data_IF_860121539857
#
_entry.id   IF_860121539857
#
_cell.length_a   1.000
_cell.length_b   1.000
_cell.length_c   1.000
_cell.angle_alpha   90.00
_cell.angle_beta   90.00
_cell.angle_gamma   90.00
#
_symmetry.space_group_name_H-M   'P 1'
#
loop_
_entity.id
_entity.type
_entity.pdbx_description
1 polymer ?
#
# COMPACT_ATOMS: atom_id res chain seq x y z
N UNK A 1 1.22 -21.60 12.97
CA UNK A 1 0.32 -20.68 11.12
C UNK A 1 0.58 -19.76 10.93
N UNK A 2 0.98 -19.66 9.43
CA UNK A 2 1.50 -18.62 8.47
C UNK A 2 0.26 -18.25 8.26
N UNK A 3 0.13 -16.63 8.70
CA UNK A 3 -0.15 -15.71 7.94
C UNK A 3 0.08 -15.25 6.73
N UNK A 4 -1.04 -15.91 5.52
CA UNK A 4 -0.97 -15.12 4.21
C UNK A 4 -0.66 -13.40 4.13
N UNK A 5 0.62 -13.09 3.47
CA UNK A 5 0.83 -11.86 3.19
C UNK A 5 0.04 -11.16 1.81
N UNK A 6 -1.17 -10.64 1.23
CA UNK A 6 -0.88 -10.43 0.03
C UNK A 6 -1.01 -8.73 -0.50
N UNK A 7 0.11 -8.78 -1.29
CA UNK A 7 0.94 -7.80 -1.41
C UNK A 7 0.03 -7.19 -2.76
N UNK A 8 -0.25 -5.62 -2.72
CA UNK A 8 -0.75 -4.95 -3.75
C UNK A 8 0.18 -3.94 -4.41
N UNK A 9 0.67 -4.04 -5.96
CA UNK A 9 2.25 -3.45 -6.39
C UNK A 9 1.35 -2.37 -7.17
N UNK A 10 0.81 -2.41 -6.80
CA UNK A 10 0.38 -0.43 -7.82
C UNK A 10 1.03 0.29 -7.64
N UNK A 11 2.06 0.55 -6.77
CA UNK A 11 3.41 1.81 -7.14
C UNK A 11 4.15 1.18 -8.33
N UNK A 12 4.62 -0.02 -8.91
CA UNK A 12 5.29 -0.42 -9.97
C UNK A 12 4.77 0.26 -11.52
N UNK A 13 3.16 0.45 -11.52
CA UNK A 13 2.84 1.38 -12.36
C UNK A 13 2.20 2.96 -12.29
N UNK A 14 2.96 3.55 -11.07
CA UNK A 14 2.57 4.90 -10.83
C UNK A 14 4.17 5.23 -11.02
N UNK A 15 5.07 4.48 -11.06
CA UNK A 15 6.32 5.41 -10.86
C UNK A 15 7.32 4.51 -11.73
N UNK A 16 7.98 5.24 -12.63
CA UNK A 16 9.11 4.15 -13.05
C UNK A 16 10.46 4.42 -12.59
N UNK A 17 10.43 4.98 -11.52
CA UNK A 17 11.75 4.71 -10.81
C UNK A 17 11.41 6.09 -9.36
N UNK A 18 11.50 5.61 -7.96
CA UNK A 18 11.17 6.59 -7.13
C UNK A 18 11.88 5.80 -5.67
N UNK A 19 11.96 6.54 -4.13
CA UNK A 19 11.86 5.96 -3.34
C UNK A 19 10.89 4.98 -2.76
N UNK A 20 9.74 5.19 -3.34
CA UNK A 20 8.58 4.64 -2.91
C UNK A 20 8.53 2.95 -3.60
N UNK A 21 8.98 2.91 -4.90
CA UNK A 21 9.17 1.68 -5.96
C UNK A 21 10.47 0.95 -5.14
N UNK A 22 11.37 1.84 -4.69
CA UNK A 22 12.60 1.22 -4.39
C UNK A 22 12.57 0.45 -2.78
N UNK A 23 11.71 1.20 -1.79
CA UNK A 23 11.37 0.93 -0.87
C UNK A 23 10.28 -0.79 -0.38
N UNK A 24 9.43 -0.72 -1.72
CA UNK A 24 8.50 -1.45 -2.12
C UNK A 24 9.43 -3.07 -3.09
N UNK A 25 10.07 -2.91 -3.73
CA UNK A 25 10.90 -3.84 -3.91
C UNK A 25 11.59 -4.74 -2.84
N UNK A 26 12.81 -3.97 -2.02
CA UNK A 26 12.87 -4.06 -1.29
C UNK A 26 12.05 -5.50 0.23
N UNK A 27 10.86 -4.58 0.61
CA UNK A 27 9.77 -5.18 0.91
C UNK A 27 9.74 -6.43 0.71
N UNK A 28 9.56 -6.80 -0.65
CA UNK A 28 9.23 -8.17 -1.58
C UNK A 28 10.39 -9.40 -1.71
N UNK A 29 11.10 -8.32 -2.05
CA UNK A 29 12.53 -9.53 -2.10
C UNK A 29 12.72 -9.87 -1.03
N UNK A 30 12.51 -9.40 0.40
CA UNK A 30 12.48 -10.21 1.90
C UNK A 30 11.22 -10.80 1.94
N UNK A 31 10.32 -10.51 2.05
CA UNK A 31 8.80 -11.30 2.33
C UNK A 31 8.73 -12.33 1.73
N UNK A 32 8.87 -12.42 -0.02
CA UNK A 32 8.33 -13.49 -0.90
C UNK A 32 8.79 -14.81 -0.48
N UNK A 33 9.91 -14.59 0.43
CA UNK A 33 10.71 -15.85 0.56
C UNK A 33 9.51 -17.32 1.67
N UNK A 34 8.63 -16.35 2.10
CA UNK A 34 7.22 -16.59 3.27
C UNK A 34 5.95 -16.96 2.75
N UNK A 35 5.76 -18.09 1.69
CA UNK A 35 4.55 -17.76 1.25
C UNK A 35 3.88 -16.16 1.02
N UNK A 36 3.56 -15.47 -0.05
CA UNK A 36 3.00 -14.24 0.04
C UNK A 36 2.69 -14.10 -1.34
N UNK A 37 1.22 -13.42 -1.46
CA UNK A 37 0.89 -13.21 -2.92
C UNK A 37 1.04 -11.96 -3.18
N UNK A 38 1.06 -11.57 -4.45
CA UNK A 38 1.12 -10.16 -5.20
C UNK A 38 0.68 -10.17 -6.02
N UNK A 39 0.00 -9.22 -6.55
CA UNK A 39 -0.76 -8.54 -7.44
C UNK A 39 -0.40 -7.59 -7.83
N UNK A 40 -0.52 -7.08 -9.33
CA UNK A 40 -0.10 -5.49 -10.34
C UNK A 40 0.24 -6.26 -11.62
N UNK A 41 0.61 -5.92 -12.51
CA UNK A 41 1.35 -5.71 -13.70
C UNK A 41 2.23 -5.33 -13.84
N UNK A 42 3.02 -5.81 -14.46
CA UNK A 42 5.04 -5.38 -14.63
C UNK A 42 4.68 -4.32 -15.72
N UNK A 43 4.96 -3.34 -15.01
CA UNK A 43 4.88 -2.18 -16.15
C UNK A 43 6.23 -1.37 -15.62
N UNK A 44 7.31 -1.06 -16.61
CA UNK A 44 8.35 -0.41 -16.99
C UNK A 44 9.01 0.55 -15.62
N UNK A 45 8.90 -0.40 -14.12
CA UNK A 45 9.74 0.05 -13.24
C UNK A 45 10.97 -0.77 -13.47
N UNK A 46 11.84 -0.21 -13.30
CA UNK A 46 13.34 -0.74 -13.17
C UNK A 46 13.59 -1.32 -12.09
N UNK A 47 12.85 -1.22 -10.67
CA UNK A 47 12.99 -2.07 -9.26
C UNK A 47 12.12 -3.28 -9.66
N UNK A 48 10.81 -3.47 -10.15
CA UNK A 48 10.28 -4.93 -10.84
C UNK A 48 10.89 -5.91 -11.13
N UNK A 49 11.81 -5.28 -12.34
CA UNK A 49 12.27 -6.39 -13.44
C UNK A 49 13.00 -7.52 -13.11
N UNK A 50 13.86 -7.35 -11.62
CA UNK A 50 14.66 -8.48 -10.82
C UNK A 50 13.56 -9.15 -9.79
N UNK A 51 12.41 -8.96 -9.89
CA UNK A 51 11.66 -9.35 -8.91
C UNK A 51 10.90 -11.06 -9.68
N UNK A 52 11.48 -11.65 -9.01
CA UNK A 52 10.75 -12.75 -9.77
C UNK A 52 9.72 -13.56 -9.16
N UNK A 53 8.17 -11.92 -9.66
CA UNK A 53 7.00 -12.34 -9.01
C UNK A 53 6.11 -13.03 -9.82
N UNK A 54 5.27 -14.31 -9.62
CA UNK A 54 3.82 -14.39 -10.22
C UNK A 54 3.27 -13.43 -9.90
N UNK A 55 2.78 -12.45 -10.96
CA UNK A 55 1.96 -11.35 -11.21
C UNK A 55 1.00 -12.11 -11.11
N UNK A 56 -0.38 -11.89 -10.79
CA UNK A 56 -1.48 -12.12 -11.18
C UNK A 56 -2.75 -11.64 -11.57
N UNK A 57 -3.04 -11.70 -12.85
CA UNK A 57 -3.68 -10.94 -13.50
C UNK A 57 -4.82 -9.66 -12.61
N UNK A 58 -4.77 -8.77 -12.67
CA UNK A 58 -5.88 -7.57 -11.72
C UNK A 58 -6.87 -7.73 -12.73
N UNK A 59 -8.31 -7.53 -12.61
CA UNK A 59 -9.04 -6.77 -12.74
C UNK A 59 -9.90 -5.94 -12.80
N UNK A 60 -8.75 -4.99 -13.44
CA UNK A 60 -8.55 -3.71 -13.27
C UNK A 60 -8.75 -3.11 -14.85
N UNK A 61 -9.97 -2.77 -15.39
CA UNK A 61 -9.94 -2.12 -16.98
C UNK A 61 -9.44 -1.13 -16.86
N UNK A 62 -9.12 -0.28 -15.97
CA UNK A 62 -8.19 0.98 -16.65
C UNK A 62 -7.30 1.78 -15.80
N UNK A 63 -6.46 2.50 -16.33
CA UNK A 63 -5.57 2.98 -15.18
C UNK A 63 -6.18 4.17 -14.35
N UNK A 64 -7.35 4.84 -14.56
CA UNK A 64 -7.65 5.45 -13.96
C UNK A 64 -8.91 4.76 -12.90
N UNK A 65 -8.76 3.80 -12.63
CA UNK A 65 -9.62 2.92 -11.62
C UNK A 65 -8.77 2.27 -10.74
N UNK A 66 -7.65 1.81 -11.73
CA UNK A 66 -6.49 1.51 -10.37
C UNK A 66 -5.78 2.62 -9.95
N UNK A 67 -5.50 3.93 -10.65
CA UNK A 67 -4.99 4.87 -9.86
C UNK A 67 -5.88 5.56 -8.05
N UNK A 68 -7.15 5.47 -9.04
CA UNK A 68 -8.10 6.74 -7.97
C UNK A 68 -8.97 5.97 -7.49
N UNK A 69 -9.24 4.33 -7.52
CA UNK A 69 -10.29 3.49 -6.21
C UNK A 69 -9.09 3.15 -5.06
N UNK A 70 -9.95 3.67 -3.97
CA UNK A 70 -8.86 3.40 -2.91
C UNK A 70 -9.34 2.07 -2.01
N UNK A 71 -10.05 1.37 -3.03
CA UNK A 71 -10.04 -0.16 -2.47
C UNK A 71 -10.12 -1.18 -3.90
N UNK A 72 -9.89 -2.63 -3.53
CA UNK A 72 -9.70 -3.23 -4.27
C UNK A 72 -11.10 -4.44 -4.16
N UNK A 73 -12.07 -4.36 -5.53
CA UNK A 73 -13.11 -5.27 -5.77
C UNK A 73 -12.67 -6.57 -5.19
N UNK A 74 -13.75 -7.55 -5.14
CA UNK A 74 -14.00 -8.88 -4.75
C UNK A 74 -12.99 -9.54 -5.75
N UNK A 75 -12.09 -9.99 -5.81
CA UNK A 75 -11.16 -10.71 -6.65
C UNK A 75 -11.26 -12.55 -6.40
N UNK A 76 -11.84 -13.17 -7.51
CA UNK A 76 -11.67 -14.92 -7.14
C UNK A 76 -10.07 -15.34 -6.52
N UNK A 77 -9.01 -14.41 -6.35
CA UNK A 77 -7.55 -14.62 -5.85
C UNK A 77 -7.68 -14.15 -4.70
N UNK A 78 -8.30 -13.77 -4.05
CA UNK A 78 -8.18 -13.75 -2.69
C UNK A 78 -8.48 -14.90 -1.91
N UNK A 79 -7.16 -15.34 -0.57
CA UNK A 79 -7.77 -16.56 0.08
C UNK A 79 -8.50 -16.60 0.56
N UNK A 80 -9.12 -17.67 1.07
CA UNK A 80 -9.62 -18.43 1.78
C UNK A 80 -9.94 -18.16 3.49
N UNK A 81 -8.80 -17.79 3.91
CA UNK A 81 -8.76 -17.38 5.00
C UNK A 81 -8.18 -16.18 5.84
N UNK A 82 -8.07 -15.61 6.84
CA UNK A 82 -7.12 -14.48 7.08
C UNK A 82 -6.35 -13.97 6.62
N UNK A 83 -5.83 -12.97 6.36
CA UNK A 83 -5.15 -12.85 5.47
C UNK A 83 -4.22 -11.51 5.66
N UNK A 84 -2.91 -10.60 5.64
CA UNK A 84 -2.56 -9.33 6.05
C UNK A 84 -2.38 -9.13 4.29
N UNK A 85 -3.70 -7.64 4.31
CA UNK A 85 -3.18 -7.02 3.04
C UNK A 85 -2.34 -5.79 3.24
N UNK A 86 -1.16 -5.73 2.93
CA UNK A 86 -0.55 -4.98 2.46
C UNK A 86 -0.13 -3.89 0.76
N UNK A 87 -0.53 -2.88 0.87
CA UNK A 87 -0.93 -1.77 -0.39
C UNK A 87 0.57 -0.97 -0.59
N UNK A 88 0.89 -0.78 -1.65
CA UNK A 88 2.33 -0.10 -1.81
C UNK A 88 2.26 1.17 -1.95
N UNK A 89 0.32 1.57 -2.34
CA UNK A 89 -0.40 2.89 -2.65
C UNK A 89 -1.31 2.75 -1.52
N UNK A 90 -1.74 3.62 -1.28
CA UNK A 90 -3.33 4.39 -0.39
C UNK A 90 -4.27 3.24 -0.67
N UNK A 91 -4.21 1.77 -0.65
CA UNK A 91 -5.19 1.30 -1.05
C UNK A 91 -5.67 0.15 -0.15
N UNK A 92 -7.04 -0.57 0.23
CA UNK A 92 -7.07 -1.20 1.44
C UNK A 92 -7.98 -2.58 0.29
N UNK A 93 -8.12 -3.23 1.54
CA UNK A 93 -9.03 -4.41 0.94
C UNK A 93 -10.43 -4.47 1.63
N UNK A 94 -11.60 -4.63 1.06
CA UNK A 94 -13.05 -4.79 1.81
C UNK A 94 -13.25 -5.75 1.39
N UNK A 95 -12.29 -7.10 1.85
CA UNK A 95 -12.56 -8.17 2.03
C UNK A 95 -12.74 -8.12 3.93
N UNK A 96 -13.94 -8.88 4.59
CA UNK A 96 -13.97 -9.08 5.75
C UNK A 96 -13.04 -9.79 7.06
N UNK A 97 -12.03 -10.50 5.83
CA UNK A 97 -10.88 -11.69 6.29
C UNK A 97 -9.83 -10.87 6.17
N UNK A 98 -9.40 -9.59 4.99
CA UNK A 98 -8.21 -8.84 5.60
C UNK A 98 -7.99 -8.26 6.29
N UNK A 99 -6.62 -8.13 6.73
CA UNK A 99 -6.10 -6.55 8.45
C UNK A 99 -5.71 -6.37 7.26
N UNK A 100 -5.88 -5.46 7.06
CA UNK A 100 -5.31 -3.86 6.34
C UNK A 100 -3.92 -3.40 7.03
N UNK A 101 -2.97 -3.23 6.43
CA UNK A 101 -1.54 -2.93 6.36
C UNK A 101 -1.38 -1.50 5.38
N UNK A 102 -0.96 -0.49 6.14
CA UNK A 102 -0.75 0.74 5.20
C UNK A 102 0.44 1.30 5.75
N UNK A 103 1.44 1.41 4.68
CA UNK A 103 2.93 2.15 4.87
C UNK A 103 2.46 3.46 4.47
N UNK A 104 3.31 4.43 5.03
CA UNK A 104 2.76 5.93 4.85
C UNK A 104 4.13 6.50 4.89
N UNK A 105 4.62 6.98 4.01
CA UNK A 105 6.25 7.44 3.87
C UNK A 105 6.53 9.27 3.97
N UNK A 106 5.45 10.07 3.76
CA UNK A 106 5.50 11.23 3.66
C UNK A 106 4.29 12.24 4.16
N UNK A 107 4.45 13.70 4.59
CA UNK A 107 3.05 14.19 4.49
C UNK A 107 3.68 15.57 3.71
N UNK A 108 4.08 15.15 2.59
CA UNK A 108 4.93 16.27 1.45
C UNK A 108 3.72 17.14 0.95
N UNK A 109 2.71 16.36 0.76
CA UNK A 109 1.13 16.36 -0.13
C UNK A 109 0.53 17.64 1.52
N UNK A 110 0.46 17.40 2.28
CA UNK A 110 -0.22 17.91 3.55
C UNK A 110 0.51 19.58 3.78
N UNK A 111 1.82 19.29 3.89
CA UNK A 111 2.72 20.24 4.21
C UNK A 111 2.59 21.44 2.98
N UNK A 112 2.74 20.50 1.58
CA UNK A 112 3.77 21.86 0.48
C UNK A 112 2.56 21.91 -0.74
N UNK A 113 1.80 20.61 -0.85
CA UNK A 113 0.86 20.71 -2.35
C UNK A 113 -0.64 21.79 -1.88
N UNK A 114 -1.20 22.07 -2.92
CA UNK A 114 -2.45 23.03 -2.83
C UNK A 114 -2.94 22.43 -3.88
N UNK A 115 -4.66 22.81 -3.81
CA UNK A 115 -6.00 22.40 -4.65
C UNK A 115 -6.40 21.32 -4.90
N UNK A 116 -7.03 20.52 -5.89
CA UNK A 116 -7.74 19.35 -6.12
C UNK A 116 -6.75 17.94 -5.87
N UNK A 117 -5.59 18.69 -6.14
CA UNK A 117 -4.27 16.89 -6.45
C UNK A 117 -4.29 16.77 -4.91
N UNK A 118 -4.28 17.55 -3.58
CA UNK A 118 -3.92 17.31 -2.74
C UNK A 118 -5.09 16.93 -2.32
N UNK A 119 -6.56 17.13 -2.11
CA UNK A 119 -7.61 16.43 -1.93
C UNK A 119 -7.82 14.73 -2.33
N UNK A 120 -7.90 14.78 -3.92
CA UNK A 120 -7.43 13.03 -3.75
C UNK A 120 -6.47 12.38 -3.09
N UNK A 121 -4.54 12.98 -3.21
CA UNK A 121 -4.10 12.04 -2.51
C UNK A 121 -4.33 11.79 -1.21
N UNK A 122 -4.66 12.99 -0.33
CA UNK A 122 -5.01 13.15 0.86
C UNK A 122 -5.78 12.37 1.87
N UNK A 123 -6.84 12.32 0.55
CA UNK A 123 -8.62 11.50 1.19
C UNK A 123 -8.51 9.88 0.79
N UNK A 124 -7.13 9.43 0.24
CA UNK A 124 -6.82 8.30 -0.58
C UNK A 124 -6.21 7.82 1.14
N UNK A 125 -5.03 8.61 1.34
CA UNK A 125 -4.54 8.27 2.26
C UNK A 125 -5.16 8.48 4.04
N UNK A 126 -5.89 9.14 3.91
CA UNK A 126 -6.83 9.09 4.97
C UNK A 126 -7.65 7.60 5.15
N UNK A 127 -8.33 7.43 4.01
CA UNK A 127 -9.35 6.19 4.45
C UNK A 127 -8.31 4.97 4.38
N UNK A 128 -7.36 5.00 3.76
CA UNK A 128 -5.95 3.88 3.95
C UNK A 128 -5.88 4.04 5.10
N UNK A 129 -5.72 4.93 5.77
CA UNK A 129 -5.29 5.16 7.38
C UNK A 129 -5.99 4.58 8.18
N UNK A 130 -7.67 5.07 8.00
CA UNK A 130 -9.01 4.83 8.08
C UNK A 130 -9.08 3.39 8.62
N UNK A 131 -9.17 2.33 7.44
CA UNK A 131 -9.60 0.99 7.01
C UNK A 131 -8.34 -0.08 7.55
N UNK A 132 -6.86 0.83 8.26
CA UNK A 132 -5.99 -0.24 8.66
C UNK A 132 -6.22 -0.40 9.79
N UNK A 133 -5.69 -1.76 10.57
CA UNK A 133 -5.33 -2.19 11.44
C UNK A 133 -3.92 -1.68 12.30
N UNK A 134 -3.37 -1.94 11.13
CA UNK A 134 -1.73 -1.41 11.54
C UNK A 134 -1.31 -0.46 10.81
N UNK A 135 -0.31 0.52 10.81
CA UNK A 135 0.56 1.58 9.88
C UNK A 135 1.46 1.78 10.45
N UNK A 136 2.69 1.62 9.30
CA UNK A 136 4.06 2.10 9.10
C UNK A 136 4.24 2.93 8.61
N UNK A 137 5.07 3.38 9.73
CA UNK A 137 5.68 4.97 9.46
C UNK A 137 7.55 4.68 8.77
N UNK A 138 7.90 4.88 8.23
CA UNK A 138 9.16 5.09 7.63
C UNK A 138 10.29 5.80 8.11
N UNK A 139 9.70 6.55 9.41
CA UNK A 139 10.75 7.66 10.17
C UNK A 139 9.73 7.83 11.30
N UNK A 140 10.33 8.29 12.35
CA UNK A 140 9.75 9.11 13.72
C UNK A 140 8.74 10.38 12.98
N UNK A 141 9.60 10.91 12.49
CA UNK A 141 9.08 12.16 11.91
C UNK A 141 7.68 12.12 11.29
N UNK A 142 7.81 10.86 10.01
CA UNK A 142 6.27 10.40 9.72
C UNK A 142 5.41 10.11 10.53
N UNK A 143 5.46 9.77 11.81
CA UNK A 143 5.02 9.06 12.60
C UNK A 143 4.10 10.53 13.37
N UNK A 144 4.87 11.22 13.58
CA UNK A 144 4.78 12.53 14.22
C UNK A 144 3.39 13.42 13.37
N UNK A 145 3.90 13.20 11.81
CA UNK A 145 3.24 14.14 11.09
C UNK A 145 1.73 13.72 10.76
N UNK A 146 2.21 11.84 11.00
CA UNK A 146 0.82 11.07 10.73
C UNK A 146 -0.66 11.38 11.89
N UNK A 147 0.40 11.40 13.63
CA UNK A 147 -0.69 11.68 14.58
C UNK A 147 -1.16 12.89 14.97
N UNK A 148 -0.06 13.98 14.17
CA UNK A 148 -0.80 15.30 14.38
C UNK A 148 -2.02 16.26 12.80
N UNK A 149 -1.94 14.85 11.96
CA UNK A 149 -2.81 15.32 10.80
C UNK A 149 -4.14 14.24 11.09
N UNK A 150 -3.96 13.50 11.77
CA UNK A 150 -4.67 12.15 12.21
C UNK A 150 -4.76 12.10 13.68
N UNK A 151 -5.14 12.88 14.17
CA UNK A 151 -5.72 12.48 15.78
C UNK A 151 -6.34 11.58 16.20
N UNK A 152 -7.35 10.95 15.70
CA UNK A 152 -8.19 9.91 15.68
C UNK A 152 -7.41 8.55 15.45
N UNK A 153 -6.03 8.42 15.13
CA UNK A 153 -5.40 7.29 15.09
C UNK A 153 -4.32 6.66 16.73
N UNK A 154 -4.92 5.63 16.56
CA UNK A 154 -4.41 5.13 17.88
C UNK A 154 -2.51 5.15 17.68
N UNK A 155 -1.83 5.50 18.64
CA UNK A 155 -0.70 5.35 18.55
C UNK A 155 0.37 4.05 18.78
N UNK A 156 -0.63 3.33 18.86
CA UNK A 156 -0.52 1.83 19.41
C UNK A 156 -0.02 1.09 18.77
N UNK A 157 -1.24 1.28 17.40
CA UNK A 157 -0.85 0.64 16.06
C UNK A 157 -0.10 0.87 14.81
N UNK A 158 0.74 2.16 15.47
CA UNK A 158 1.36 2.96 13.96
C UNK A 158 3.16 2.35 14.80
N UNK A 159 3.76 1.40 13.15
CA UNK A 159 5.35 1.27 13.91
C UNK A 159 5.85 1.98 12.94
N UNK A 160 7.06 2.14 13.74
CA UNK A 160 8.07 3.01 13.06
C UNK A 160 9.28 1.82 11.91
N UNK A 161 9.76 1.69 10.77
CA UNK A 161 9.87 0.64 10.56
C UNK A 161 11.03 1.65 9.62
N UNK A 162 12.50 1.88 9.15
CA UNK A 162 13.56 2.07 8.98
C UNK A 162 13.95 1.42 7.58
#
# INVERSE_FOLDING_TARGET
MCILVVFDNVIFELQRAGGISLYWSELLRRSLKNSSVSFGREDSNIFSDDLAITLQDEMYPSFISRRYLPFLPKSGVVPKGKHIFHSSYFRYSNDPRAINVTTVHDFTYEHFVRGPRLWVHSWQKRLAVKKSQGVICVSENTKKDLLHFYPWVDPEVVKVVY
#
